data_IF_260012795163
#
_entry.id   IF_260012795163
#
_cell.length_a   1.000
_cell.length_b   1.000
_cell.length_c   1.000
_cell.angle_alpha   90.00
_cell.angle_beta   90.00
_cell.angle_gamma   90.00
#
_symmetry.space_group_name_H-M   'P 1'
#
loop_
_entity.id
_entity.type
_entity.pdbx_description
1 polymer ?
#
# COMPACT_ATOMS: atom_id res chain seq x y z
N UNK A 1 -59.87 -5.52 -14.57
CA UNK A 1 -58.60 -5.84 -14.07
C UNK A 1 -57.90 -6.93 -14.87
N UNK A 2 -57.00 -6.35 -15.28
CA UNK A 2 -55.89 -6.78 -16.39
C UNK A 2 -55.15 -7.99 -15.98
N UNK A 3 -55.16 -9.25 -16.20
CA UNK A 3 -54.40 -10.40 -15.62
C UNK A 3 -53.19 -10.30 -16.34
N UNK A 4 -52.76 -9.58 -17.13
CA UNK A 4 -52.00 -10.18 -18.76
C UNK A 4 -50.77 -8.72 -17.79
N UNK A 5 -51.16 -7.63 -17.25
CA UNK A 5 -50.08 -7.15 -17.22
C UNK A 5 -49.13 -7.27 -16.11
N UNK A 6 -50.08 -8.47 -15.19
CA UNK A 6 -48.72 -8.22 -13.93
C UNK A 6 -47.75 -9.77 -14.04
N UNK A 7 -48.14 -10.42 -15.53
CA UNK A 7 -46.90 -10.98 -16.04
C UNK A 7 -45.99 -10.50 -16.78
N UNK A 8 -46.11 -9.12 -17.48
CA UNK A 8 -45.07 -8.12 -17.57
C UNK A 8 -44.33 -7.46 -16.99
N UNK A 9 -44.83 -7.44 -15.41
CA UNK A 9 -44.31 -6.37 -14.88
C UNK A 9 -42.99 -7.35 -13.86
N UNK A 10 -43.44 -9.08 -13.66
CA UNK A 10 -43.15 -9.85 -13.06
C UNK A 10 -41.30 -10.38 -14.19
N UNK A 11 -41.94 -10.34 -15.32
CA UNK A 11 -40.74 -10.72 -16.12
C UNK A 11 -39.96 -9.95 -16.32
N UNK A 12 -40.15 -8.29 -16.66
CA UNK A 12 -39.40 -7.06 -16.01
C UNK A 12 -37.86 -7.04 -14.61
N UNK A 13 -39.37 -7.33 -13.58
CA UNK A 13 -38.55 -6.91 -12.61
C UNK A 13 -37.25 -8.52 -12.11
N UNK A 14 -38.01 -9.64 -12.89
CA UNK A 14 -36.56 -10.91 -13.24
C UNK A 14 -35.54 -10.32 -13.63
N UNK A 15 -35.97 -9.54 -14.94
CA UNK A 15 -34.53 -9.57 -15.89
C UNK A 15 -33.28 -8.25 -15.14
N UNK A 16 -34.19 -7.58 -14.45
CA UNK A 16 -33.48 -6.63 -13.41
C UNK A 16 -32.79 -7.26 -12.84
N UNK A 17 -33.60 -8.04 -11.60
CA UNK A 17 -33.01 -8.68 -11.17
C UNK A 17 -31.68 -9.89 -11.78
N UNK A 18 -31.56 -10.03 -12.23
CA UNK A 18 -30.56 -11.53 -13.03
C UNK A 18 -29.55 -9.90 -13.63
N UNK A 19 -29.57 -8.92 -14.27
CA UNK A 19 -28.76 -7.80 -14.74
C UNK A 19 -27.87 -7.41 -13.55
N UNK A 20 -28.53 -7.25 -12.75
CA UNK A 20 -27.96 -6.65 -10.89
C UNK A 20 -27.46 -7.79 -10.56
N UNK A 21 -27.64 -8.92 -10.37
CA UNK A 21 -26.94 -10.20 -9.93
C UNK A 21 -25.41 -10.10 -10.84
N UNK A 22 -25.41 -10.03 -12.19
CA UNK A 22 -24.91 -10.24 -13.31
C UNK A 22 -23.90 -8.99 -12.98
N UNK A 23 -23.68 -7.46 -12.55
CA UNK A 23 -22.94 -7.12 -12.58
C UNK A 23 -22.49 -6.99 -11.28
N UNK A 24 -23.34 -7.45 -9.96
CA UNK A 24 -22.33 -7.84 -8.67
C UNK A 24 -21.31 -8.70 -9.43
N UNK A 25 -21.69 -10.23 -9.88
CA UNK A 25 -20.82 -10.74 -9.91
C UNK A 25 -19.75 -10.71 -10.72
N UNK A 26 -19.85 -9.60 -12.02
CA UNK A 26 -18.73 -8.86 -12.67
C UNK A 26 -17.83 -8.03 -12.23
N UNK A 27 -18.46 -7.42 -10.88
CA UNK A 27 -17.38 -6.01 -10.11
C UNK A 27 -16.77 -6.71 -9.18
N UNK A 28 -16.79 -8.34 -8.55
CA UNK A 28 -16.52 -9.12 -7.65
C UNK A 28 -15.11 -9.85 -8.68
N UNK A 29 -14.90 -9.66 -9.59
CA UNK A 29 -13.58 -10.23 -10.65
C UNK A 29 -12.78 -9.07 -11.47
N UNK A 30 -13.38 -7.94 -11.77
CA UNK A 30 -12.71 -6.88 -11.60
C UNK A 30 -11.74 -6.13 -10.24
N UNK A 31 -12.19 -6.50 -9.05
CA UNK A 31 -11.51 -6.59 -7.67
C UNK A 31 -10.45 -7.43 -7.84
N UNK A 32 -10.22 -8.44 -8.78
CA UNK A 32 -8.24 -8.87 -8.42
C UNK A 32 -7.14 -7.90 -9.43
N UNK A 33 -7.27 -7.08 -8.44
CA UNK A 33 -6.22 -5.83 -8.83
C UNK A 33 -5.21 -7.03 -9.39
N UNK A 34 -5.03 -6.67 -10.83
CA UNK A 34 -4.16 -7.00 -11.62
C UNK A 34 -2.89 -8.18 -11.49
N UNK A 35 -3.43 -9.39 -11.70
CA UNK A 35 -2.17 -10.72 -11.41
C UNK A 35 -1.20 -9.96 -12.95
N UNK A 36 0.11 -9.08 -12.23
CA UNK A 36 0.91 -9.35 -13.61
C UNK A 36 1.67 -10.02 -13.11
N UNK A 37 1.50 -11.19 -14.51
CA UNK A 37 2.77 -11.78 -14.24
C UNK A 37 4.03 -11.03 -13.79
N UNK A 38 4.81 -11.43 -12.95
CA UNK A 38 5.55 -10.79 -12.36
C UNK A 38 5.97 -11.82 -11.14
N UNK A 39 7.03 -12.10 -10.16
CA UNK A 39 7.16 -12.71 -8.84
C UNK A 39 7.02 -11.75 -7.83
N UNK A 40 6.87 -12.44 -6.37
CA UNK A 40 6.47 -11.92 -5.33
C UNK A 40 7.88 -11.18 -4.77
N UNK A 41 8.30 -10.68 -4.03
CA UNK A 41 9.40 -10.12 -3.09
C UNK A 41 8.87 -10.14 -1.77
N UNK A 42 9.22 -10.14 -0.46
CA UNK A 42 9.06 -9.56 0.45
C UNK A 42 9.72 -8.69 2.03
N UNK A 43 9.47 -7.98 2.15
CA UNK A 43 10.22 -6.44 3.50
C UNK A 43 9.48 -6.68 4.41
N UNK A 44 10.04 -6.09 5.52
CA UNK A 44 9.74 -6.13 6.75
C UNK A 44 10.15 -4.88 7.18
N UNK A 45 9.08 -4.40 8.02
CA UNK A 45 9.07 -3.11 8.43
C UNK A 45 8.70 -2.37 9.93
N UNK A 46 9.37 -1.73 10.43
CA UNK A 46 8.80 -0.98 11.65
C UNK A 46 7.57 -0.91 11.73
N UNK A 47 7.16 -0.03 10.94
CA UNK A 47 5.70 0.56 10.69
C UNK A 47 5.49 0.90 9.50
N UNK A 48 4.18 0.40 9.23
CA UNK A 48 3.41 0.37 7.89
C UNK A 48 2.25 1.25 7.50
N UNK A 49 1.91 2.00 8.05
CA UNK A 49 0.77 2.89 8.27
C UNK A 49 0.53 3.75 7.35
N UNK A 50 -0.59 3.47 6.69
CA UNK A 50 -0.83 3.75 5.06
C UNK A 50 -0.54 3.04 4.09
N UNK A 51 -0.26 1.89 4.13
CA UNK A 51 -0.28 1.38 3.09
C UNK A 51 -1.00 0.43 3.21
N UNK A 52 -1.71 0.05 1.84
CA UNK A 52 -2.88 -0.95 2.33
C UNK A 52 -2.62 -2.07 1.18
N UNK A 53 -3.33 -3.22 0.83
CA UNK A 53 -3.16 -3.99 0.20
C UNK A 53 -4.16 -3.26 -0.97
N UNK A 54 -2.91 -3.49 -2.28
CA UNK A 54 -2.91 -2.91 -3.76
C UNK A 54 -2.63 -1.80 -3.82
N UNK A 55 -1.42 -1.17 -2.43
CA UNK A 55 -0.71 0.06 -2.95
C UNK A 55 0.67 -0.13 -4.02
N UNK A 56 0.31 0.83 -4.56
CA UNK A 56 1.81 0.62 -5.68
C UNK A 56 2.79 0.35 -5.40
N UNK A 57 3.98 -0.45 -5.96
CA UNK A 57 5.31 -0.30 -5.73
C UNK A 57 6.16 -0.04 -7.51
N UNK A 58 6.54 1.12 -6.92
CA UNK A 58 7.31 1.94 -7.40
C UNK A 58 8.73 2.24 -7.68
N UNK A 59 9.44 2.65 -9.06
CA UNK A 59 10.90 2.97 -8.85
C UNK A 59 10.97 3.87 -9.91
N UNK A 60 11.62 4.79 -9.63
CA UNK A 60 11.79 6.54 -9.92
C UNK A 60 10.59 7.06 -10.71
N UNK A 61 9.36 6.44 -9.57
CA UNK A 61 7.98 6.88 -9.65
C UNK A 61 7.59 6.46 -10.69
N UNK A 62 7.76 5.15 -11.44
CA UNK A 62 7.11 4.20 -12.34
C UNK A 62 6.65 3.24 -11.85
N UNK A 63 5.73 3.01 -11.32
CA UNK A 63 4.26 1.74 -11.26
C UNK A 63 5.15 0.63 -11.67
N UNK A 64 5.63 -0.55 -11.00
CA UNK A 64 6.28 -1.91 -11.28
C UNK A 64 5.36 -2.92 -11.04
N UNK A 65 4.66 -2.86 -10.00
CA UNK A 65 4.10 -3.60 -9.18
C UNK A 65 3.09 -3.78 -7.98
N UNK A 66 2.16 -4.32 -7.05
CA UNK A 66 1.45 -4.22 -6.09
C UNK A 66 2.07 -4.46 -4.77
N UNK A 67 1.12 -4.28 -3.76
CA UNK A 67 1.25 -4.82 -2.79
C UNK A 67 0.03 -5.59 -2.57
N UNK A 68 0.46 -7.28 -2.28
CA UNK A 68 -0.42 -8.12 -2.27
C UNK A 68 -0.77 -9.08 -0.81
N UNK A 69 0.01 -8.67 0.03
CA UNK A 69 -0.38 -9.40 1.81
C UNK A 69 0.31 -8.05 2.54
N UNK A 70 -0.13 -8.70 3.52
CA UNK A 70 0.33 -7.88 4.72
C UNK A 70 -0.26 -8.62 6.00
N UNK A 71 1.05 -8.99 7.35
CA UNK A 71 1.16 -9.85 7.64
C UNK A 71 2.09 -9.26 9.27
N UNK A 72 1.66 -9.57 10.20
CA UNK A 72 3.11 -9.10 11.46
C UNK A 72 3.95 -10.61 11.76
N UNK A 73 4.63 -10.38 11.79
CA UNK A 73 6.01 -10.98 12.50
C UNK A 73 5.76 -10.71 13.94
N UNK A 74 4.98 -12.00 14.48
CA UNK A 74 4.78 -11.96 16.06
C UNK A 74 5.83 -12.62 16.79
N UNK A 75 7.37 -12.53 16.23
CA UNK A 75 8.22 -13.20 16.80
C UNK A 75 9.04 -11.35 17.53
N UNK A 76 9.25 -10.79 16.53
CA UNK A 76 9.72 -9.79 15.98
C UNK A 76 9.05 -7.86 16.39
N UNK A 77 7.34 -8.33 15.89
CA UNK A 77 6.30 -7.80 16.37
C UNK A 77 7.00 -6.56 14.60
N UNK A 78 7.25 -6.77 13.85
CA UNK A 78 7.72 -6.13 12.65
C UNK A 78 6.54 -6.62 11.49
N UNK A 79 5.91 -5.41 10.63
CA UNK A 79 4.82 -6.05 9.69
C UNK A 79 6.34 -6.43 8.23
N UNK A 80 5.02 -7.48 7.87
CA UNK A 80 5.83 -8.30 6.48
C UNK A 80 4.72 -7.30 5.58
N UNK A 81 5.39 -6.56 4.56
CA UNK A 81 4.74 -6.85 2.94
C UNK A 81 5.03 -7.66 2.03
N UNK A 82 4.00 -8.62 1.56
CA UNK A 82 4.78 -9.16 0.12
C UNK A 82 4.16 -8.39 -0.82
N UNK A 83 5.02 -8.39 -1.47
CA UNK A 83 4.41 -7.70 -2.85
C UNK A 83 5.09 -8.26 -4.55
N UNK A 84 4.30 -8.26 -5.47
CA UNK A 84 4.32 -8.72 -6.64
C UNK A 84 5.21 -7.50 -7.84
N UNK A 85 5.94 -8.05 -8.16
CA UNK A 85 6.79 -7.04 -9.28
C UNK A 85 6.76 -7.48 -10.61
N UNK A 86 6.80 -6.62 -11.90
CA UNK A 86 6.77 -7.63 -13.35
C UNK A 86 8.14 -8.03 -13.28
N UNK A 87 7.99 -9.12 -14.07
CA UNK A 87 9.16 -10.17 -14.83
C UNK A 87 9.85 -9.08 -15.39
N UNK A 88 9.81 -8.37 -16.16
CA UNK A 88 10.34 -7.42 -16.81
C UNK A 88 11.42 -6.75 -16.06
N UNK A 89 11.33 -6.64 -14.47
CA UNK A 89 12.53 -5.47 -13.53
C UNK A 89 13.00 -6.63 -12.89
N UNK A 90 14.38 -6.70 -13.05
CA UNK A 90 15.51 -7.26 -11.97
C UNK A 90 15.94 -6.14 -10.76
N UNK A 91 15.69 -6.63 -10.07
CA UNK A 91 15.96 -5.73 -8.70
C UNK A 91 17.46 -6.57 -7.89
N UNK A 92 18.41 -6.02 -8.04
CA UNK A 92 19.70 -6.07 -7.17
C UNK A 92 19.73 -6.11 -5.74
N UNK A 93 20.38 -7.43 -5.00
CA UNK A 93 20.29 -7.74 -4.05
C UNK A 93 20.60 -6.92 -2.77
N UNK A 94 21.30 -5.77 -3.64
CA UNK A 94 21.96 -4.65 -2.67
C UNK A 94 20.29 -3.24 -2.27
N UNK A 95 19.16 -3.38 -3.38
CA UNK A 95 18.34 -2.43 -3.55
C UNK A 95 17.94 -2.48 -2.18
N UNK A 96 17.04 -1.09 -1.64
CA UNK A 96 16.66 -0.92 -1.05
C UNK A 96 14.98 -0.29 -0.92
N UNK A 97 14.12 -0.42 0.21
CA UNK A 97 12.91 -0.37 0.27
C UNK A 97 12.25 0.72 0.52
N UNK A 98 11.10 1.81 0.91
CA UNK A 98 10.96 2.52 1.54
C UNK A 98 9.51 3.02 0.94
N UNK A 99 8.65 3.36 2.25
CA UNK A 99 7.77 3.61 2.25
C UNK A 99 7.25 5.35 1.94
N UNK A 100 7.04 5.85 1.11
CA UNK A 100 6.40 7.10 0.77
C UNK A 100 5.47 7.64 0.52
N UNK A 101 4.85 8.79 0.97
CA UNK A 101 3.83 9.19 0.07
C UNK A 101 3.43 10.45 -0.73
N UNK A 102 2.28 9.63 -1.59
CA UNK A 102 2.55 10.36 -2.83
C UNK A 102 2.36 11.91 -2.52
N UNK A 103 1.15 12.43 -1.71
CA UNK A 103 1.36 13.70 -1.24
C UNK A 103 0.84 13.53 0.20
N UNK A 104 0.72 14.87 1.04
CA UNK A 104 0.55 15.37 2.32
C UNK A 104 -0.76 14.80 2.40
N UNK A 105 -1.46 14.41 1.88
CA UNK A 105 -3.11 13.76 2.07
C UNK A 105 -3.68 13.10 1.89
N UNK A 106 -2.12 12.13 0.84
CA UNK A 106 -2.69 11.50 -0.23
C UNK A 106 -2.22 9.54 0.18
N UNK A 107 -2.71 8.68 -0.55
CA UNK A 107 -1.85 7.42 -0.24
C UNK A 107 -0.47 7.44 -0.32
N UNK A 108 -0.06 6.30 1.04
CA UNK A 108 1.79 5.67 0.72
C UNK A 108 1.43 4.68 -0.31
N UNK A 109 2.89 4.52 -0.88
CA UNK A 109 3.07 3.44 -1.78
C UNK A 109 4.58 2.86 -1.41
N UNK A 110 4.94 1.64 -1.78
CA UNK A 110 6.29 1.26 -2.34
C UNK A 110 7.30 1.82 -2.79
N UNK A 111 8.51 2.48 -2.81
CA UNK A 111 9.41 3.08 -3.40
C UNK A 111 10.72 2.20 -3.42
N UNK A 112 11.19 1.93 -4.28
CA UNK A 112 12.54 0.98 -4.35
C UNK A 112 13.39 1.67 -5.05
N UNK A 113 14.48 1.97 -4.21
CA UNK A 113 15.59 2.48 -4.90
C UNK A 113 16.86 1.33 -5.45
N UNK A 114 16.97 1.10 -6.53
CA UNK A 114 17.60 0.13 -7.12
C UNK A 114 19.01 0.27 -6.82
N UNK A 115 19.96 -0.80 -5.96
CA UNK A 115 21.31 -0.79 -5.66
C UNK A 115 22.10 -0.93 -7.30
N UNK A 116 23.21 -2.13 -6.88
CA UNK A 116 24.41 -1.83 -7.75
C UNK A 116 25.25 -3.34 -7.73
N UNK A 117 24.82 -3.76 -7.21
CA UNK A 117 24.93 -5.41 -7.10
C UNK A 117 24.96 -6.13 -8.19
N UNK A 118 25.50 -7.22 -8.64
CA UNK A 118 25.39 -8.06 -9.98
C UNK A 118 24.49 -9.28 -9.51
N UNK A 119 23.94 -9.47 -8.27
CA UNK A 119 23.08 -10.47 -8.01
C UNK A 119 21.92 -9.63 -7.98
N UNK A 120 20.78 -10.36 -8.46
CA UNK A 120 19.37 -10.08 -8.66
C UNK A 120 18.81 -10.97 -7.41
N UNK A 121 17.44 -10.37 -6.86
CA UNK A 121 16.49 -11.06 -5.75
C UNK A 121 15.49 -11.97 -6.80
N UNK A 122 15.48 -13.35 -6.24
CA UNK A 122 13.79 -14.47 -6.57
C UNK A 122 12.79 -14.62 -5.98
N UNK A 123 11.74 -14.86 -6.69
CA UNK A 123 10.90 -15.45 -6.21
C UNK A 123 10.53 -15.41 -4.57
N UNK A 124 10.32 -14.78 -3.69
CA UNK A 124 10.06 -15.25 -2.37
C UNK A 124 11.09 -14.11 -1.60
N UNK A 125 12.25 -13.77 -1.90
CA UNK A 125 13.59 -13.08 -1.33
C UNK A 125 13.26 -11.71 -0.71
N UNK A 126 13.94 -11.57 0.35
CA UNK A 126 13.39 -10.39 1.16
C UNK A 126 13.99 -9.10 0.39
N UNK A 127 13.84 -8.27 0.46
CA UNK A 127 14.49 -7.04 0.43
C UNK A 127 14.86 -6.31 2.01
N UNK A 128 16.57 -6.56 2.24
CA UNK A 128 16.31 -6.10 3.53
C UNK A 128 16.66 -4.71 4.13
N UNK A 129 16.90 -3.87 2.92
CA UNK A 129 17.05 -2.43 3.55
C UNK A 129 15.37 -1.83 3.77
N UNK A 130 15.27 -1.53 4.36
CA UNK A 130 13.67 -1.17 4.49
C UNK A 130 13.81 0.49 5.46
N UNK A 131 12.97 0.89 5.10
CA UNK A 131 12.51 2.05 5.81
C UNK A 131 11.26 2.39 5.91
N UNK A 132 10.85 2.48 6.93
CA UNK A 132 9.38 2.96 7.31
C UNK A 132 8.53 3.64 7.24
N UNK A 133 7.71 3.95 7.39
CA UNK A 133 6.17 5.17 7.42
C UNK A 133 6.68 5.63 8.15
N UNK A 134 7.07 7.60 7.74
CA UNK A 134 6.83 8.70 8.51
C UNK A 134 5.54 9.36 8.60
N UNK A 135 5.22 9.88 9.56
CA UNK A 135 3.55 10.25 9.75
C UNK A 135 4.06 11.87 9.75
N UNK A 136 3.59 12.88 8.75
CA UNK A 136 4.10 14.59 9.14
C UNK A 136 3.62 14.62 10.30
N UNK A 137 2.15 14.08 10.58
CA UNK A 137 1.84 14.79 12.16
C UNK A 137 2.68 14.56 13.52
N UNK A 138 3.34 13.58 13.59
CA UNK A 138 4.33 13.22 14.39
C UNK A 138 5.63 14.25 13.99
N UNK A 139 5.90 14.56 12.89
CA UNK A 139 7.27 15.62 12.85
C UNK A 139 6.57 16.81 13.13
N UNK A 140 5.21 17.39 12.69
CA UNK A 140 4.86 18.80 13.18
C UNK A 140 4.56 18.81 14.69
N UNK A 141 4.23 17.44 15.58
CA UNK A 141 4.02 17.72 16.91
C UNK A 141 5.54 18.31 17.58
N UNK A 142 6.25 17.14 16.93
CA UNK A 142 7.63 17.13 17.90
C UNK A 142 8.39 18.71 17.68
N UNK A 143 8.03 19.58 16.59
CA UNK A 143 8.05 20.31 16.43
C UNK A 143 7.98 21.70 17.07
N UNK A 144 6.41 21.42 17.19
CA UNK A 144 6.00 22.10 18.22
C UNK A 144 6.04 22.35 19.71
N UNK A 145 6.09 20.70 19.92
CA UNK A 145 5.85 20.89 21.08
C UNK A 145 8.07 20.84 22.32
N UNK A 146 9.03 20.96 21.01
CA UNK A 146 10.72 21.22 21.07
C UNK A 146 10.45 22.75 21.26
N UNK A 147 9.56 23.50 20.73
CA UNK A 147 9.85 25.10 20.88
C UNK A 147 9.50 25.57 22.09
N UNK A 148 9.03 25.17 22.82
CA UNK A 148 8.53 25.39 24.04
C UNK A 148 9.35 25.29 25.09
N UNK A 149 10.33 24.63 25.17
CA UNK A 149 11.50 24.02 25.89
C UNK A 149 12.72 25.17 25.67
N UNK A 150 12.85 26.01 24.72
CA UNK A 150 13.87 26.84 25.12
C UNK A 150 13.65 28.39 26.03
N UNK A 151 12.38 28.57 25.96
CA UNK A 151 11.83 29.26 26.49
C UNK A 151 11.97 29.59 27.83
N UNK A 152 12.11 28.81 28.96
CA UNK A 152 12.04 28.23 29.90
C UNK A 152 13.70 28.39 30.29
N UNK A 153 14.40 28.19 30.04
CA UNK A 153 15.94 28.59 30.30
C UNK A 153 16.26 29.89 30.57
N UNK A 154 15.49 30.56 29.78
CA UNK A 154 16.31 32.10 29.73
C UNK A 154 15.67 32.80 31.08
N UNK A 155 14.87 32.92 31.66
CA UNK A 155 14.57 33.21 32.68
C UNK A 155 15.20 32.91 34.13
N UNK A 156 15.86 31.69 33.95
CA UNK A 156 16.65 31.36 35.56
C UNK A 156 18.04 32.11 35.56
N UNK A 157 18.38 32.85 34.75
CA UNK A 157 19.82 33.41 35.07
C UNK A 157 20.19 35.00 35.08
N UNK A 158 18.88 35.86 35.49
CA UNK A 158 18.72 36.73 35.57
C UNK A 158 18.08 37.03 37.01
N UNK A 159 18.76 36.62 38.31
CA UNK A 159 18.45 36.94 39.59
C UNK A 159 20.07 36.99 40.52
#
# INVERSE_FOLDING_TARGET
>A
MNKNNNYFEIIVGTFVLICALFFLFSSMKTAKVGSTAGYQLMAKFDNISGVNIGSEVKISGVKIGVVEEQSLDTENYRAILKFRISEKIKIPADSSIKIASESLLGGKHLAIEIGADEEFLSEGDEIEFTQSSINFEDLLGRFMFSGDNKNKNSQKQGE
#
